data_IF_234888210215
#
_entry.id   IF_234888210215
#
_cell.length_a   1.000
_cell.length_b   1.000
_cell.length_c   1.000
_cell.angle_alpha   90.00
_cell.angle_beta   90.00
_cell.angle_gamma   90.00
#
_symmetry.space_group_name_H-M   'P 1'
#
loop_
_entity.id
_entity.type
_entity.pdbx_description
1 polymer ?
#
# COMPACT_ATOMS: atom_id res chain seq x y z
N UNK A 1 31.56 55.68 34.47
CA UNK A 1 32.69 56.68 34.09
C UNK A 1 33.58 56.46 33.41
N UNK A 2 34.04 56.87 31.93
CA UNK A 2 35.07 56.85 31.26
C UNK A 2 35.37 55.84 30.56
N UNK A 3 35.06 55.90 29.49
CA UNK A 3 35.35 57.08 28.20
C UNK A 3 36.49 57.00 27.65
N UNK A 4 37.06 56.88 26.47
CA UNK A 4 38.05 56.95 25.40
C UNK A 4 39.12 56.03 25.20
N UNK A 5 39.72 55.47 24.37
CA UNK A 5 39.76 56.16 22.87
C UNK A 5 39.93 55.27 22.03
N UNK A 6 39.68 55.73 20.54
CA UNK A 6 40.36 55.49 19.10
C UNK A 6 41.32 54.35 18.67
N UNK A 7 40.62 53.46 17.78
CA UNK A 7 41.08 54.09 16.00
C UNK A 7 42.05 53.58 15.31
N UNK A 8 42.48 52.79 14.86
CA UNK A 8 43.47 52.63 13.78
C UNK A 8 43.75 51.27 13.12
N UNK A 9 42.52 50.86 12.45
CA UNK A 9 43.39 49.66 11.07
C UNK A 9 42.57 49.32 9.91
N UNK A 10 41.92 50.75 8.87
CA UNK A 10 41.21 50.53 7.79
C UNK A 10 42.24 49.78 6.91
N UNK A 11 41.49 49.18 5.85
CA UNK A 11 41.78 48.63 4.63
C UNK A 11 43.19 47.32 4.51
N UNK A 12 42.38 45.98 5.57
CA UNK A 12 43.20 45.18 4.13
C UNK A 12 41.45 44.34 3.74
N UNK A 13 41.41 44.79 2.73
CA UNK A 13 40.19 44.71 1.44
C UNK A 13 40.83 43.36 0.72
N UNK A 14 39.94 42.17 1.48
CA UNK A 14 39.87 40.66 1.28
C UNK A 14 38.69 40.66 0.79
N UNK A 15 38.65 40.74 -0.67
CA UNK A 15 37.36 41.21 -1.74
C UNK A 15 36.40 39.36 -0.92
N UNK A 16 35.94 39.74 0.05
CA UNK A 16 34.50 38.35 -0.36
C UNK A 16 33.38 40.06 -0.71
N UNK A 17 33.75 39.42 -2.33
CA UNK A 17 32.40 39.78 -2.92
C UNK A 17 31.35 39.09 -3.15
N UNK A 18 30.59 39.31 -1.79
CA UNK A 18 29.20 39.20 -1.94
C UNK A 18 28.72 39.36 -3.43
N UNK A 19 28.33 38.63 -4.28
CA UNK A 19 27.61 38.56 -5.51
C UNK A 19 26.29 38.76 -4.94
N UNK A 20 25.96 40.05 -5.22
CA UNK A 20 24.69 39.89 -5.32
C UNK A 20 24.14 38.87 -6.53
N UNK A 21 23.10 37.64 -6.19
CA UNK A 21 23.13 36.81 -7.48
C UNK A 21 22.42 38.07 -8.39
N UNK A 22 22.68 37.73 -9.66
CA UNK A 22 22.62 38.76 -11.04
C UNK A 22 20.99 37.89 -10.82
N UNK A 23 20.27 38.53 -11.09
CA UNK A 23 18.95 38.62 -11.85
C UNK A 23 18.50 36.78 -12.37
N UNK A 24 19.27 36.59 -13.54
CA UNK A 24 19.01 34.96 -13.96
C UNK A 24 19.64 33.86 -13.08
N UNK A 25 20.86 34.45 -11.99
CA UNK A 25 20.94 33.35 -11.21
C UNK A 25 19.84 33.08 -10.26
N UNK A 26 19.07 34.15 -9.97
CA UNK A 26 18.01 34.34 -9.31
C UNK A 26 16.58 33.31 -9.64
N UNK A 27 16.53 33.67 -10.95
CA UNK A 27 15.40 32.83 -11.76
C UNK A 27 15.79 31.37 -12.13
N UNK A 28 17.01 31.18 -12.27
CA UNK A 28 17.60 29.54 -12.46
C UNK A 28 17.70 29.31 -11.23
N UNK A 29 17.73 29.65 -9.69
CA UNK A 29 17.35 29.22 -8.56
C UNK A 29 16.14 28.84 -8.07
N UNK A 30 15.36 29.48 -8.73
CA UNK A 30 13.75 29.33 -9.04
C UNK A 30 13.52 28.20 -9.25
N UNK A 31 13.53 27.48 -10.46
CA UNK A 31 13.83 26.53 -10.96
C UNK A 31 13.91 25.34 -10.19
N UNK A 32 15.28 25.62 -9.77
CA UNK A 32 16.21 24.45 -8.95
C UNK A 32 14.92 24.42 -7.45
N UNK A 33 14.07 25.19 -6.79
CA UNK A 33 13.91 25.49 -5.80
C UNK A 33 12.39 24.60 -6.06
N UNK A 34 11.77 25.12 -7.41
CA UNK A 34 10.20 24.22 -7.72
C UNK A 34 10.61 22.79 -7.95
N UNK A 35 11.63 22.44 -8.57
CA UNK A 35 12.08 20.88 -8.82
C UNK A 35 12.38 20.18 -7.52
N UNK A 36 12.78 20.83 -6.16
CA UNK A 36 13.17 20.24 -5.03
C UNK A 36 11.92 20.14 -4.79
N UNK A 37 10.66 20.98 -4.95
CA UNK A 37 9.61 20.59 -4.31
C UNK A 37 8.73 19.67 -4.81
N UNK A 38 8.97 19.53 -6.01
CA UNK A 38 8.32 18.10 -6.87
C UNK A 38 9.08 16.79 -6.45
N UNK A 39 10.19 16.69 -6.10
CA UNK A 39 11.30 15.67 -5.37
C UNK A 39 10.55 15.09 -4.38
N UNK A 40 10.86 16.45 -3.73
CA UNK A 40 10.16 15.91 -2.04
C UNK A 40 8.60 15.21 -2.09
N UNK A 41 7.72 15.91 -2.56
CA UNK A 41 6.49 15.38 -3.02
C UNK A 41 6.59 13.83 -3.82
N UNK A 42 7.62 13.66 -4.73
CA UNK A 42 8.26 12.06 -5.48
C UNK A 42 8.53 11.19 -4.01
N UNK A 43 9.45 11.54 -2.97
CA UNK A 43 9.69 10.95 -2.12
C UNK A 43 8.71 10.53 -1.38
N UNK A 44 7.88 11.68 -0.85
CA UNK A 44 6.60 10.94 0.54
C UNK A 44 5.60 10.60 -0.50
N UNK A 45 5.41 10.28 -1.82
CA UNK A 45 4.32 9.52 -2.14
C UNK A 45 4.83 8.37 -2.35
N UNK A 46 6.53 7.92 -2.28
CA UNK A 46 6.93 6.69 -2.74
C UNK A 46 7.03 5.81 -1.40
N UNK A 47 7.25 6.49 -0.33
CA UNK A 47 6.84 6.24 1.10
C UNK A 47 6.01 5.74 1.55
N UNK A 48 4.77 6.37 1.24
CA UNK A 48 3.41 5.66 1.57
C UNK A 48 3.05 4.98 0.72
N UNK A 49 3.44 4.93 -0.93
CA UNK A 49 3.18 3.86 -1.09
C UNK A 49 4.03 2.67 -0.70
N UNK A 50 4.98 2.55 -0.12
CA UNK A 50 5.36 1.60 0.42
C UNK A 50 5.37 0.81 1.29
N UNK A 51 5.10 1.87 2.60
CA UNK A 51 3.90 1.95 3.77
C UNK A 51 3.02 1.39 3.24
N UNK A 52 2.27 1.74 2.87
CA UNK A 52 0.56 0.83 2.10
C UNK A 52 0.68 -0.50 1.71
N UNK A 53 1.34 -1.14 1.13
CA UNK A 53 1.79 -2.16 0.46
C UNK A 53 1.83 -3.03 1.56
N UNK A 54 3.38 -2.98 2.37
CA UNK A 54 4.42 -3.64 3.04
C UNK A 54 3.16 -3.73 4.41
N UNK A 55 2.06 -2.71 4.98
CA UNK A 55 1.09 -3.50 5.66
C UNK A 55 0.35 -3.98 5.14
N UNK A 56 -0.74 -4.08 3.93
CA UNK A 56 -1.72 -4.12 3.63
C UNK A 56 -1.22 -6.30 3.21
N UNK A 57 -0.09 -5.82 2.94
CA UNK A 57 0.62 -7.50 2.43
C UNK A 57 0.31 -8.21 3.31
N UNK A 58 0.89 -7.64 4.73
CA UNK A 58 0.82 -8.21 6.17
C UNK A 58 -0.05 -9.17 6.59
N UNK A 59 -0.90 -7.73 6.29
CA UNK A 59 -2.45 -8.15 7.20
C UNK A 59 -3.31 -9.20 6.84
N UNK A 60 -3.43 -8.81 4.95
CA UNK A 60 -3.89 -10.04 3.88
C UNK A 60 -3.27 -11.31 4.34
N UNK A 61 -1.94 -11.22 4.51
CA UNK A 61 -1.34 -12.97 4.94
C UNK A 61 -1.78 -13.69 6.05
N UNK A 62 -1.74 -12.38 7.64
CA UNK A 62 -2.28 -13.06 8.18
C UNK A 62 -3.93 -13.43 8.69
N UNK A 63 -4.85 -12.67 7.60
CA UNK A 63 -6.21 -13.22 7.45
C UNK A 63 -6.58 -14.30 7.01
N UNK A 64 -5.47 -14.61 6.01
CA UNK A 64 -4.89 -15.75 5.29
C UNK A 64 -4.32 -17.39 6.08
N UNK A 65 -3.90 -16.34 6.99
CA UNK A 65 -3.35 -17.62 7.84
C UNK A 65 -4.33 -18.11 8.57
N UNK A 66 -5.24 -17.16 9.76
CA UNK A 66 -5.98 -17.35 10.35
C UNK A 66 -7.34 -17.96 10.02
N UNK A 67 -7.87 -18.10 8.70
CA UNK A 67 -8.86 -18.69 8.22
C UNK A 67 -8.27 -20.31 7.52
N UNK A 68 -7.26 -19.89 7.13
CA UNK A 68 -6.77 -21.60 6.75
C UNK A 68 -6.54 -22.16 7.90
N UNK A 69 -5.93 -21.78 9.05
CA UNK A 69 -5.57 -22.29 10.58
C UNK A 69 -7.26 -22.75 11.09
N UNK A 70 -7.94 -21.86 10.65
CA UNK A 70 -9.43 -22.48 11.62
C UNK A 70 -10.15 -23.50 10.73
N UNK A 71 -10.37 -23.32 9.37
CA UNK A 71 -10.35 -24.42 8.13
C UNK A 71 -9.67 -25.91 8.78
N UNK A 72 -8.57 -25.91 9.43
CA UNK A 72 -7.34 -26.99 9.80
C UNK A 72 -7.97 -27.17 10.78
N UNK A 73 -8.14 -26.27 12.15
CA UNK A 73 -9.09 -27.07 13.21
C UNK A 73 -9.92 -27.67 13.26
N UNK A 74 -11.36 -26.80 12.61
CA UNK A 74 -12.52 -27.87 11.97
C UNK A 74 -12.47 -29.06 11.31
N UNK A 75 -11.44 -29.38 10.50
CA UNK A 75 -10.85 -30.91 10.06
C UNK A 75 -10.63 -31.69 10.82
N UNK A 76 -9.87 -30.91 11.37
CA UNK A 76 -8.98 -32.16 12.21
C UNK A 76 -9.79 -32.64 14.08
N UNK A 77 -10.39 -31.53 14.24
CA UNK A 77 -11.21 -32.32 15.40
C UNK A 77 -12.50 -32.93 15.34
N UNK A 78 -12.83 -32.74 14.01
CA UNK A 78 -14.45 -33.89 13.33
C UNK A 78 -13.83 -34.59 12.73
N UNK A 79 -12.49 -34.98 12.18
CA UNK A 79 -11.64 -36.41 11.47
C UNK A 79 -11.65 -36.94 12.62
N UNK A 80 -10.54 -36.49 13.78
CA UNK A 80 -10.82 -37.37 15.46
C UNK A 80 -11.91 -37.99 16.01
N UNK A 81 -12.93 -37.01 15.75
CA UNK A 81 -13.96 -37.90 16.37
C UNK A 81 -14.60 -38.93 15.40
N UNK A 82 -14.48 -38.99 13.80
CA UNK A 82 -15.28 -39.59 13.65
C UNK A 82 -14.53 -40.94 13.14
N UNK A 83 -12.59 -40.92 13.70
CA UNK A 83 -11.96 -41.81 14.03
C UNK A 83 -12.16 -42.87 15.14
N UNK A 84 -12.73 -41.87 16.35
CA UNK A 84 -12.99 -42.41 17.54
C UNK A 84 -14.47 -43.33 17.30
N UNK A 85 -15.46 -42.54 16.59
CA UNK A 85 -16.73 -43.22 16.36
C UNK A 85 -16.36 -44.56 15.36
N UNK A 86 -15.60 -44.23 14.93
CA UNK A 86 -15.05 -45.66 14.03
C UNK A 86 -14.40 -46.82 15.36
N UNK A 87 -14.06 -46.69 15.76
CA UNK A 87 -13.37 -47.35 17.09
C UNK A 87 -14.42 -47.78 17.99
N UNK A 88 -15.21 -46.96 18.62
CA UNK A 88 -16.30 -47.66 19.20
C UNK A 88 -17.18 -48.61 18.55
N UNK A 89 -17.65 -48.22 17.06
CA UNK A 89 -18.29 -49.77 16.43
C UNK A 89 -17.62 -50.77 16.16
N UNK A 90 -16.61 -51.22 15.89
CA UNK A 90 -15.86 -51.66 15.66
C UNK A 90 -15.53 -53.08 16.99
N UNK A 91 -15.47 -51.79 18.23
CA UNK A 91 -15.47 -53.05 19.71
C UNK A 91 -16.70 -53.04 19.84
N UNK A 92 -17.84 -52.96 19.49
CA UNK A 92 -19.18 -53.16 19.72
C UNK A 92 -19.62 -53.91 18.87
N UNK A 93 -18.56 -54.57 17.82
CA UNK A 93 -18.40 -55.49 17.00
C UNK A 93 -19.75 -55.03 15.57
N UNK A 94 -20.19 -53.44 15.42
CA UNK A 94 -20.44 -53.30 13.85
C UNK A 94 -19.86 -52.69 12.99
N UNK A 95 -19.75 -53.14 11.92
CA UNK A 95 -19.25 -52.29 10.64
C UNK A 95 -19.28 -51.10 10.24
N UNK A 96 -19.17 -49.77 10.35
CA UNK A 96 -19.45 -48.56 9.73
C UNK A 96 -18.52 -47.72 8.97
N UNK A 97 -17.15 -48.76 8.15
CA UNK A 97 -16.47 -48.56 7.87
C UNK A 97 -16.67 -47.48 6.47
N UNK A 98 -17.27 -47.82 5.54
CA UNK A 98 -18.02 -47.32 4.68
C UNK A 98 -18.58 -46.33 4.46
N UNK A 99 -19.34 -45.98 5.87
CA UNK A 99 -20.18 -44.50 6.27
C UNK A 99 -19.11 -43.54 6.43
N UNK A 100 -18.50 -43.90 7.57
CA UNK A 100 -17.20 -43.49 7.98
C UNK A 100 -16.62 -42.64 6.41
N UNK A 101 -15.96 -43.63 6.34
CA UNK A 101 -15.45 -43.36 4.77
C UNK A 101 -15.69 -42.11 3.87
N UNK A 102 -16.83 -42.37 4.04
CA UNK A 102 -18.00 -41.37 3.14
C UNK A 102 -17.96 -40.02 3.99
N UNK A 103 -18.22 -40.09 4.83
CA UNK A 103 -18.19 -38.59 6.02
C UNK A 103 -17.13 -37.64 5.87
N UNK A 104 -15.87 -38.83 6.25
CA UNK A 104 -14.40 -38.34 5.81
C UNK A 104 -14.20 -37.33 4.67
N UNK A 105 -14.73 -38.31 4.09
CA UNK A 105 -14.49 -37.77 2.33
C UNK A 105 -15.14 -36.20 1.79
N UNK A 106 -16.35 -36.25 2.45
CA UNK A 106 -17.14 -35.01 2.03
C UNK A 106 -16.71 -33.98 3.34
N UNK A 107 -16.01 -33.84 4.31
CA UNK A 107 -15.37 -33.24 4.85
C UNK A 107 -14.20 -33.01 4.15
N UNK A 108 -13.38 -33.39 3.72
CA UNK A 108 -12.38 -33.45 2.86
C UNK A 108 -12.81 -32.17 2.09
N UNK A 109 -13.71 -32.70 1.00
CA UNK A 109 -13.40 -32.14 -0.34
C UNK A 109 -14.81 -30.61 0.66
N UNK A 110 -14.91 -30.43 1.51
CA UNK A 110 -16.04 -29.15 2.39
C UNK A 110 -14.63 -28.28 2.85
N UNK A 111 -13.53 -28.67 3.27
CA UNK A 111 -12.38 -27.91 3.65
C UNK A 111 -11.41 -27.80 2.29
N UNK A 112 -10.96 -28.06 1.52
CA UNK A 112 -10.69 -28.19 0.19
C UNK A 112 -11.47 -27.01 -0.70
N UNK A 113 -12.84 -26.55 -0.52
CA UNK A 113 -13.27 -25.85 -1.12
C UNK A 113 -13.27 -24.45 -0.47
N UNK A 114 -13.38 -24.35 1.18
CA UNK A 114 -12.68 -23.49 1.86
C UNK A 114 -11.60 -22.73 1.72
N UNK A 115 -10.57 -23.59 1.52
CA UNK A 115 -8.95 -22.85 1.38
C UNK A 115 -9.25 -22.54 -0.28
N UNK A 116 -10.17 -23.34 -0.83
CA UNK A 116 -10.10 -22.43 -2.39
C UNK A 116 -10.94 -20.66 -2.56
N UNK A 117 -12.02 -21.21 -1.61
CA UNK A 117 -12.80 -19.90 -1.45
C UNK A 117 -11.65 -18.62 -0.47
N UNK A 118 -11.05 -18.80 0.66
CA UNK A 118 -9.96 -18.29 1.30
C UNK A 118 -8.84 -17.56 0.60
N UNK A 119 -8.11 -18.22 -0.35
CA UNK A 119 -7.51 -18.13 -1.45
C UNK A 119 -8.16 -17.20 -2.31
N UNK A 120 -9.17 -17.11 -2.65
CA UNK A 120 -9.95 -16.00 -3.70
C UNK A 120 -10.07 -15.09 -3.16
N UNK A 121 -10.60 -14.83 -1.71
CA UNK A 121 -10.59 -13.43 -0.93
C UNK A 121 -9.09 -12.86 -1.34
N UNK A 122 -8.00 -13.72 -0.74
CA UNK A 122 -6.70 -13.66 -0.73
C UNK A 122 -6.09 -12.71 -2.08
N UNK A 123 -6.52 -13.41 -3.13
CA UNK A 123 -6.55 -12.72 -4.43
C UNK A 123 -6.97 -11.46 -5.36
N UNK A 124 -8.41 -11.41 -4.13
CA UNK A 124 -9.05 -10.19 -5.00
C UNK A 124 -8.69 -9.32 -3.87
N UNK A 125 -8.14 -9.25 -2.56
CA UNK A 125 -7.50 -8.56 -1.87
C UNK A 125 -6.24 -7.42 -2.33
N UNK A 126 -5.80 -8.74 -2.89
CA UNK A 126 -4.28 -8.43 -3.25
C UNK A 126 -4.53 -7.38 -5.04
N UNK A 127 -5.03 -7.62 -5.18
CA UNK A 127 -5.86 -7.05 -6.60
C UNK A 127 -6.15 -5.66 -6.69
N UNK A 128 -6.78 -5.94 -5.27
CA UNK A 128 -7.61 -4.21 -5.68
C UNK A 128 -6.19 -3.43 -4.67
N UNK A 129 -5.04 -3.85 -4.01
CA UNK A 129 -4.19 -3.31 -3.36
C UNK A 129 -3.40 -3.29 -4.55
N UNK A 130 -3.27 -3.62 -5.77
CA UNK A 130 -2.03 -3.28 -6.74
C UNK A 130 -3.13 -2.33 -7.36
N UNK A 131 -4.97 -1.78 -7.87
CA UNK A 131 -5.24 -0.87 -8.58
C UNK A 131 -4.36 0.62 -7.43
N UNK A 132 -5.09 0.45 -5.87
CA UNK A 132 -4.13 1.75 -5.58
C UNK A 132 -2.90 2.00 -5.48
N UNK A 133 -2.16 1.00 -5.36
CA UNK A 133 -0.46 1.21 -5.33
C UNK A 133 -0.43 1.95 -6.92
N UNK A 134 -1.06 1.48 -7.95
CA UNK A 134 -0.76 2.17 -9.30
C UNK A 134 -1.05 3.53 -9.39
N UNK A 135 -2.04 3.74 -8.75
CA UNK A 135 -2.34 5.66 -8.49
C UNK A 135 -0.93 6.10 -8.34
N UNK A 136 -0.14 5.33 -7.24
CA UNK A 136 1.13 6.06 -6.58
C UNK A 136 1.87 6.16 -8.08
N UNK A 137 1.82 4.96 -8.61
CA UNK A 137 2.97 5.14 -9.90
C UNK A 137 2.44 6.21 -11.05
N UNK A 138 1.31 6.36 -10.99
CA UNK A 138 0.28 7.37 -11.86
C UNK A 138 1.22 9.04 -11.29
N UNK A 139 0.92 8.88 -10.36
CA UNK A 139 0.80 10.61 -9.51
C UNK A 139 2.84 10.98 -9.75
N UNK A 140 3.59 9.81 -9.45
CA UNK A 140 4.91 9.46 -9.52
C UNK A 140 5.11 10.27 -11.04
N UNK A 141 4.78 9.82 -12.11
CA UNK A 141 5.05 9.96 -13.51
C UNK A 141 4.37 11.61 -13.52
N UNK A 142 3.32 11.95 -13.53
CA UNK A 142 3.15 13.17 -13.05
C UNK A 142 4.08 14.70 -12.27
N UNK A 143 4.72 13.72 -11.37
CA UNK A 143 5.28 14.51 -10.85
C UNK A 143 6.90 14.47 -11.88
N UNK A 144 7.89 13.31 -12.15
CA UNK A 144 8.73 13.57 -13.30
C UNK A 144 7.86 14.60 -14.41
N UNK A 145 6.91 14.63 -14.92
CA UNK A 145 6.54 15.33 -16.07
C UNK A 145 6.63 17.09 -15.79
N UNK A 146 6.55 17.17 -14.42
CA UNK A 146 6.51 18.75 -13.67
C UNK A 146 7.84 18.70 -13.60
N UNK A 147 8.95 18.27 -13.65
CA UNK A 147 10.33 18.29 -13.18
C UNK A 147 11.31 18.71 -15.08
N UNK A 148 10.92 17.66 -16.50
CA UNK A 148 10.47 17.88 -17.64
C UNK A 148 10.40 19.20 -18.02
N UNK A 149 9.20 19.75 -17.72
CA UNK A 149 8.93 21.27 -18.03
C UNK A 149 9.54 22.28 -17.30
N UNK A 150 9.83 22.20 -16.04
CA UNK A 150 10.76 23.12 -15.47
C UNK A 150 12.74 23.16 -16.05
N UNK A 151 12.70 21.91 -16.84
CA UNK A 151 13.93 21.78 -17.77
C UNK A 151 13.69 22.64 -18.49
N UNK A 152 12.82 22.46 -19.28
CA UNK A 152 12.39 23.23 -20.87
C UNK A 152 12.30 24.76 -20.32
N UNK A 153 11.32 25.06 -19.42
CA UNK A 153 11.63 26.47 -18.75
C UNK A 153 13.21 27.59 -19.20
N UNK A 154 13.99 26.38 -18.81
CA UNK A 154 15.11 27.29 -19.13
C UNK A 154 15.75 27.06 -19.97
N UNK A 155 15.97 26.30 -21.07
CA UNK A 155 15.76 26.11 -22.12
C UNK A 155 15.36 27.32 -23.02
N UNK A 156 14.42 27.32 -23.07
CA UNK A 156 13.14 28.56 -23.92
C UNK A 156 13.62 29.33 -23.75
N UNK A 157 13.74 29.66 -22.42
CA UNK A 157 14.06 31.44 -22.19
C UNK A 157 15.77 31.39 -22.12
N UNK A 158 16.25 30.94 -22.88
CA UNK A 158 17.77 31.05 -22.92
C UNK A 158 18.44 31.67 -24.36
N UNK A 159 16.88 32.35 -25.06
CA UNK A 159 16.61 32.65 -26.14
C UNK A 159 17.21 33.72 -26.82
N UNK A 160 17.48 34.56 -25.45
CA UNK A 160 18.01 36.48 -25.53
C UNK A 160 19.25 36.40 -25.17
N UNK A 161 19.96 37.40 -25.28
CA UNK A 161 21.43 37.79 -25.14
C UNK A 161 21.51 38.46 -23.96
N UNK A 162 20.31 39.18 -23.45
CA UNK A 162 19.94 39.91 -22.31
C UNK A 162 19.17 39.31 -21.16
N UNK A 163 20.10 39.25 -20.03
CA UNK A 163 20.05 38.34 -18.85
C UNK A 163 18.48 38.79 -18.12
N UNK A 164 18.43 40.20 -17.70
CA UNK A 164 16.90 40.36 -17.63
C UNK A 164 15.90 39.72 -18.36
N UNK A 165 16.12 39.39 -19.41
CA UNK A 165 14.83 39.40 -20.49
C UNK A 165 14.90 37.77 -20.40
N UNK A 166 15.85 37.16 -19.63
CA UNK A 166 15.95 35.92 -19.85
C UNK A 166 15.60 35.76 -18.33
N UNK A 167 15.61 36.11 -17.43
CA UNK A 167 15.22 35.86 -16.22
C UNK A 167 13.63 36.25 -15.65
N UNK A 168 13.29 37.38 -16.86
CA UNK A 168 11.53 37.73 -16.54
C UNK A 168 10.98 36.73 -17.47
N UNK A 169 11.74 36.13 -18.24
CA UNK A 169 10.72 35.00 -19.36
C UNK A 169 10.75 33.55 -18.08
N UNK A 170 11.97 33.49 -17.69
CA UNK A 170 11.94 32.31 -16.35
C UNK A 170 10.92 32.58 -15.49
N UNK A 171 10.54 33.58 -14.85
CA UNK A 171 9.48 33.92 -13.49
C UNK A 171 8.51 33.60 -14.07
N UNK A 172 7.66 34.28 -15.17
CA UNK A 172 6.57 34.35 -15.50
C UNK A 172 5.94 32.81 -16.01
N UNK A 173 6.69 32.09 -16.47
CA UNK A 173 6.86 30.39 -16.51
C UNK A 173 6.73 29.88 -15.89
N UNK A 174 7.60 30.02 -14.47
CA UNK A 174 7.54 29.44 -13.08
C UNK A 174 6.31 29.72 -12.28
N UNK A 175 6.23 31.00 -12.93
CA UNK A 175 4.75 31.50 -11.55
C UNK A 175 3.62 30.35 -12.18
N UNK A 176 3.28 30.01 -13.12
CA UNK A 176 2.38 29.24 -13.73
C UNK A 176 2.79 27.46 -13.93
N UNK A 177 3.99 26.87 -13.60
CA UNK A 177 4.25 25.66 -13.48
C UNK A 177 4.21 25.92 -11.69
N UNK A 178 4.31 26.92 -10.84
CA UNK A 178 3.67 26.94 -9.55
C UNK A 178 2.65 26.58 -9.07
N UNK A 179 1.47 26.74 -9.89
CA UNK A 179 -0.04 26.76 -9.34
C UNK A 179 0.17 25.07 -9.85
N UNK A 180 0.56 24.30 -11.05
CA UNK A 180 0.56 22.99 -11.10
C UNK A 180 1.15 22.01 -10.13
N UNK A 181 2.67 22.92 -9.76
CA UNK A 181 3.33 21.69 -8.24
C UNK A 181 1.93 22.09 -7.43
N UNK A 182 1.44 23.17 -6.75
CA UNK A 182 0.89 23.33 -5.76
C UNK A 182 -0.52 22.15 -6.01
N UNK A 183 -1.23 21.94 -7.05
CA UNK A 183 -2.51 21.17 -7.22
C UNK A 183 -1.46 19.80 -7.44
N UNK A 184 -0.52 19.27 -7.40
CA UNK A 184 0.23 17.84 -7.84
C UNK A 184 0.38 17.47 -5.84
N UNK A 185 0.86 18.44 -5.04
CA UNK A 185 0.83 18.52 -3.32
C UNK A 185 -0.27 18.15 -3.22
N UNK A 186 -1.45 19.00 -3.75
CA UNK A 186 -2.84 18.61 -3.27
C UNK A 186 -3.29 17.40 -3.66
N UNK A 187 -3.20 16.95 -5.04
CA UNK A 187 -3.09 15.56 -5.01
C UNK A 187 -2.67 14.63 -4.14
N UNK A 188 -1.54 14.53 -3.92
CA UNK A 188 -0.49 13.63 -3.26
C UNK A 188 -0.89 13.14 -1.77
N UNK A 189 -1.45 14.35 -1.30
CA UNK A 189 -1.87 14.32 0.08
C UNK A 189 -3.04 13.94 0.19
N UNK A 190 -4.16 14.48 -0.57
CA UNK A 190 -5.19 13.63 -1.31
C UNK A 190 -5.32 11.89 -1.16
N UNK A 191 -4.24 11.58 -2.09
CA UNK A 191 -3.99 10.05 -2.63
C UNK A 191 -3.65 9.49 -1.43
N UNK A 192 -2.47 10.23 -0.60
CA UNK A 192 -2.09 8.75 0.61
C UNK A 192 -3.49 8.82 1.68
N UNK A 193 -4.63 9.87 1.59
CA UNK A 193 -5.20 9.41 2.78
C UNK A 193 -6.55 9.06 2.24
N UNK A 194 -7.00 9.01 0.98
CA UNK A 194 -8.12 8.04 0.18
C UNK A 194 -7.53 6.43 0.04
N UNK A 195 -5.53 6.38 -0.04
CA UNK A 195 -5.46 5.01 0.07
C UNK A 195 -5.57 4.18 1.20
N UNK A 196 -5.53 5.19 2.22
CA UNK A 196 -5.35 4.32 3.74
C UNK A 196 -7.00 3.92 4.26
N UNK A 197 -7.71 4.99 3.41
CA UNK A 197 -9.32 4.54 4.03
C UNK A 197 -9.41 3.35 2.97
N UNK A 198 -9.39 3.32 1.80
CA UNK A 198 -9.59 2.15 0.85
C UNK A 198 -8.86 0.76 1.22
N UNK A 199 -7.55 0.52 1.90
CA UNK A 199 -6.81 -0.18 2.53
C UNK A 199 -7.36 -0.66 3.76
N UNK A 200 -8.14 -0.05 4.86
CA UNK A 200 -8.76 -0.82 5.47
C UNK A 200 -10.12 -1.34 5.08
N UNK A 201 -10.43 -0.65 4.32
CA UNK A 201 -12.07 -1.40 3.38
C UNK A 201 -11.35 -2.80 2.45
N UNK A 202 -10.48 -2.89 2.25
CA UNK A 202 -9.82 -4.14 1.36
C UNK A 202 -9.88 -5.25 3.03
N UNK A 203 -8.93 -4.57 3.74
CA UNK A 203 -8.89 -5.97 5.30
C UNK A 203 -10.18 -6.05 5.37
N UNK A 204 -11.38 -5.39 5.84
CA UNK A 204 -12.83 -5.49 6.07
C UNK A 204 -13.37 -6.52 5.06
N UNK A 205 -13.01 -6.32 4.05
CA UNK A 205 -13.54 -7.34 2.63
C UNK A 205 -12.99 -8.39 2.78
N UNK A 206 -11.56 -8.56 3.01
CA UNK A 206 -10.56 -9.79 3.37
C UNK A 206 -11.60 -10.78 4.45
N UNK A 207 -11.38 -10.04 5.32
CA UNK A 207 -11.83 -10.44 6.84
C UNK A 207 -13.43 -11.26 6.53
N UNK A 208 -14.05 -10.62 5.94
CA UNK A 208 -15.59 -10.80 5.90
C UNK A 208 -16.32 -12.01 4.55
N UNK A 209 -14.72 -11.95 3.75
CA UNK A 209 -15.03 -13.27 2.40
C UNK A 209 -14.11 -14.24 3.46
N UNK A 210 -13.18 -14.04 4.50
CA UNK A 210 -12.42 -15.27 4.72
C UNK A 210 -13.69 -15.76 5.88
N UNK A 211 -14.33 -15.40 6.79
CA UNK A 211 -15.39 -15.55 7.41
C UNK A 211 -16.51 -16.32 6.83
N UNK A 212 -17.03 -16.30 5.95
CA UNK A 212 -18.07 -17.22 5.11
C UNK A 212 -17.63 -18.22 4.27
N UNK A 213 -16.16 -18.40 4.20
CA UNK A 213 -15.48 -19.26 3.74
C UNK A 213 -15.23 -20.50 4.58
N UNK A 214 -15.13 -19.42 6.02
CA UNK A 214 -15.34 -20.65 7.17
C UNK A 214 -16.21 -21.35 7.94
N UNK A 215 -17.27 -20.33 7.81
CA UNK A 215 -18.80 -20.17 8.22
C UNK A 215 -19.71 -21.87 6.87
N UNK A 216 -18.79 -21.54 6.10
CA UNK A 216 -19.49 -22.99 5.13
C UNK A 216 -18.60 -24.80 5.14
N UNK A 217 -17.52 -24.41 5.51
CA UNK A 217 -17.02 -25.10 5.98
C UNK A 217 -17.27 -25.83 7.54
N UNK A 218 -17.56 -24.97 8.47
CA UNK A 218 -18.33 -25.50 9.57
C UNK A 218 -19.80 -25.83 9.30
N UNK A 219 -20.58 -25.37 8.40
CA UNK A 219 -21.97 -25.60 8.31
C UNK A 219 -21.88 -27.40 7.21
N UNK A 220 -20.88 -27.39 6.55
CA UNK A 220 -20.97 -28.29 5.82
C UNK A 220 -20.10 -29.93 6.80
N UNK A 221 -18.74 -29.20 7.89
CA UNK A 221 -18.78 -29.91 8.88
C UNK A 221 -19.66 -30.65 9.58
N UNK A 222 -20.51 -29.64 10.46
CA UNK A 222 -21.89 -29.96 11.35
C UNK A 222 -22.73 -30.94 10.65
N UNK A 223 -23.08 -30.75 9.13
CA UNK A 223 -23.83 -31.82 8.43
C UNK A 223 -23.26 -33.13 8.43
N UNK A 224 -21.77 -33.22 8.07
CA UNK A 224 -20.86 -34.51 8.01
C UNK A 224 -21.27 -35.06 9.04
N UNK A 225 -21.22 -34.61 10.35
CA UNK A 225 -21.43 -35.44 11.67
C UNK A 225 -22.85 -36.00 12.35
N UNK A 226 -23.67 -34.98 12.09
CA UNK A 226 -25.42 -35.62 11.39
C UNK A 226 -25.18 -36.42 10.77
N UNK A 227 -24.68 -36.87 9.69
CA UNK A 227 -24.86 -38.14 8.77
C UNK A 227 -24.09 -39.24 9.16
N UNK A 228 -23.03 -39.60 10.09
CA UNK A 228 -21.78 -39.97 11.07
C UNK A 228 -22.92 -40.51 11.49
N UNK A 229 -23.27 -39.94 12.93
CA UNK A 229 -24.26 -40.06 13.86
C UNK A 229 -25.30 -40.92 13.35
N UNK A 230 -26.44 -40.25 12.44
CA UNK A 230 -27.45 -40.82 11.92
C UNK A 230 -27.20 -42.61 11.50
N UNK A 231 -26.24 -42.51 10.48
CA UNK A 231 -25.60 -43.55 10.03
C UNK A 231 -25.08 -44.80 10.65
N UNK A 232 -24.71 -44.53 12.60
CA UNK A 232 -24.08 -45.41 13.30
C UNK A 232 -25.60 -46.10 13.87
N UNK A 233 -26.62 -45.45 13.74
CA UNK A 233 -27.63 -46.11 14.40
C UNK A 233 -28.31 -47.17 14.01
N UNK A 234 -28.08 -46.95 12.60
CA UNK A 234 -28.56 -48.68 11.53
C UNK A 234 -27.54 -49.17 11.83
#
# INVERSE_FOLDING_TARGET
>A
MKSLVFLCLLFVTLCAAQRVPNVLDQALQAIKNAKNSVDTVMLDLRHSRTNINLKAQSEITNYYIAATSRINEVLNTRLNYIKEKSQEAKESGKDADDCLNIVTKDMKAAAQTGYSEVKSCEQAANKKLGTILQTFDNEQANGQKLKNQLDQIALECMNSSNPQQMANCIFLKIAIINQDIRQYQQRASQLTNQANSQKNAILLEQSSCNARANDKVQSASTKAIYAAVDCLKN
#
